data_IF_924004635711
#
_entry.id   IF_924004635711
#
_cell.length_a   1.000
_cell.length_b   1.000
_cell.length_c   1.000
_cell.angle_alpha   90.00
_cell.angle_beta   90.00
_cell.angle_gamma   90.00
#
_symmetry.space_group_name_H-M   'P 1'
#
loop_
_entity.id
_entity.type
_entity.pdbx_description
1 polymer ?
#
# COMPACT_ATOMS: atom_id res chain seq x y z
N UNK A 1 50.61 -7.67 -41.14
CA UNK A 1 50.14 -6.52 -40.01
C UNK A 1 49.35 -5.48 -40.37
N UNK A 2 48.36 -4.99 -39.82
CA UNK A 2 46.81 -4.21 -40.15
C UNK A 2 46.16 -5.19 -40.95
N UNK A 3 45.26 -5.95 -40.11
CA UNK A 3 43.90 -5.84 -38.91
C UNK A 3 42.82 -5.62 -39.75
N UNK A 4 42.22 -6.54 -40.12
CA UNK A 4 40.32 -6.37 -40.58
C UNK A 4 39.37 -5.54 -39.15
N UNK A 5 38.88 -4.41 -39.41
CA UNK A 5 37.74 -3.91 -38.51
C UNK A 5 36.65 -4.81 -39.11
N UNK A 6 35.81 -5.44 -37.66
CA UNK A 6 34.52 -5.86 -37.56
C UNK A 6 33.93 -4.87 -37.17
N UNK A 7 33.00 -4.59 -37.93
CA UNK A 7 31.95 -3.91 -37.27
C UNK A 7 30.73 -5.04 -36.61
N UNK A 8 30.69 -5.32 -35.83
CA UNK A 8 29.39 -5.68 -34.80
C UNK A 8 28.02 -4.84 -35.04
N UNK A 9 26.99 -4.65 -35.67
CA UNK A 9 25.97 -3.91 -35.22
C UNK A 9 25.48 -4.66 -33.88
N UNK A 10 25.37 -4.23 -32.54
CA UNK A 10 24.45 -4.56 -31.72
C UNK A 10 22.60 -4.00 -32.18
N UNK A 11 21.75 -4.99 -32.73
CA UNK A 11 20.18 -4.48 -32.11
C UNK A 11 20.01 -4.74 -31.09
N UNK A 12 19.65 -3.24 -30.50
CA UNK A 12 19.01 -2.78 -29.51
C UNK A 12 17.42 -3.67 -29.48
N UNK A 13 17.45 -4.44 -28.66
CA UNK A 13 15.25 -4.93 -28.95
C UNK A 13 15.64 -3.94 -27.54
N UNK A 14 14.28 -3.35 -28.12
CA UNK A 14 13.63 -2.39 -27.19
C UNK A 14 12.38 -3.32 -26.92
N UNK A 15 12.69 -3.49 -25.49
CA UNK A 15 11.49 -4.36 -24.93
C UNK A 15 10.75 -3.15 -24.60
N UNK A 16 9.79 -2.86 -25.26
CA UNK A 16 8.25 -2.06 -24.71
C UNK A 16 7.39 -2.66 -23.83
N UNK A 17 7.50 -2.26 -22.75
CA UNK A 17 7.08 -2.56 -21.48
C UNK A 17 5.52 -1.94 -21.60
N UNK A 18 4.65 -2.98 -22.35
CA UNK A 18 3.34 -2.24 -22.23
C UNK A 18 2.63 -2.37 -20.97
N UNK A 19 2.46 -1.20 -20.13
CA UNK A 19 1.34 -1.08 -19.21
C UNK A 19 0.39 -1.32 -19.58
N UNK A 20 -0.09 -2.77 -19.03
CA UNK A 20 -1.72 -3.54 -19.58
C UNK A 20 -2.41 -2.54 -18.78
N UNK A 21 -3.70 -1.87 -19.88
CA UNK A 21 -4.83 -1.53 -19.10
C UNK A 21 -5.31 -2.40 -18.31
N UNK A 22 -5.95 -1.80 -17.17
CA UNK A 22 -6.48 -2.46 -15.95
C UNK A 22 -8.10 -3.21 -16.46
N UNK A 23 -8.76 -2.65 -17.31
CA UNK A 23 -9.56 -3.56 -18.31
C UNK A 23 -9.11 -4.90 -18.86
N UNK A 24 -8.27 -5.89 -18.72
CA UNK A 24 -7.91 -7.11 -19.15
C UNK A 24 -7.64 -7.85 -17.95
N UNK A 25 -7.38 -7.35 -16.84
CA UNK A 25 -7.73 -7.98 -15.47
C UNK A 25 -8.44 -9.37 -15.78
N UNK A 26 -8.10 -10.27 -15.21
CA UNK A 26 -8.75 -12.07 -15.58
C UNK A 26 -9.92 -12.09 -14.89
N UNK A 27 -10.90 -12.94 -15.05
CA UNK A 27 -12.13 -12.51 -14.29
C UNK A 27 -12.05 -13.26 -13.13
N UNK A 28 -11.33 -13.88 -12.78
CA UNK A 28 -10.84 -14.25 -11.58
C UNK A 28 -10.30 -12.90 -10.28
N UNK A 29 -9.51 -12.37 -10.57
CA UNK A 29 -9.18 -10.38 -10.20
C UNK A 29 -10.66 -9.92 -10.22
N UNK A 30 -11.58 -10.25 -10.99
CA UNK A 30 -12.84 -9.33 -11.07
C UNK A 30 -13.95 -9.60 -9.97
N UNK A 31 -13.54 -11.05 -9.72
CA UNK A 31 -14.49 -11.74 -8.94
C UNK A 31 -14.10 -11.97 -7.16
N UNK A 32 -12.47 -11.69 -7.21
CA UNK A 32 -12.30 -11.59 -5.81
C UNK A 32 -12.66 -10.18 -5.37
N UNK A 33 -12.33 -8.68 -6.34
CA UNK A 33 -12.81 -7.54 -6.24
C UNK A 33 -14.55 -7.12 -5.75
N UNK A 34 -15.40 -8.33 -5.88
CA UNK A 34 -16.43 -8.63 -5.85
C UNK A 34 -17.03 -8.63 -4.43
N UNK A 35 -16.02 -9.42 -3.73
CA UNK A 35 -16.22 -10.27 -2.26
C UNK A 35 -15.30 -9.08 -0.87
N UNK A 36 -14.14 -8.79 -1.49
CA UNK A 36 -13.36 -7.43 -0.76
C UNK A 36 -13.57 -6.60 -0.62
N UNK A 37 -14.51 -5.76 -1.60
CA UNK A 37 -15.23 -4.50 -1.82
C UNK A 37 -15.70 -3.94 -0.60
N UNK A 38 -15.10 -3.73 0.76
CA UNK A 38 -15.71 -3.00 1.75
C UNK A 38 -17.04 -2.35 1.18
N UNK A 39 -18.08 -2.08 2.27
CA UNK A 39 -19.19 -0.62 2.15
C UNK A 39 -18.97 0.14 2.22
N UNK A 40 -19.45 0.89 1.31
CA UNK A 40 -18.89 2.78 1.31
C UNK A 40 -20.53 3.96 2.02
N UNK A 41 -20.48 4.45 2.96
CA UNK A 41 -21.50 5.12 3.62
C UNK A 41 -21.68 5.94 2.67
N UNK A 42 -23.00 6.16 2.79
CA UNK A 42 -23.62 7.33 1.77
C UNK A 42 -23.18 8.66 2.04
N UNK A 43 -23.39 9.44 3.17
CA UNK A 43 -22.27 10.74 3.93
C UNK A 43 -20.91 11.43 2.96
N UNK A 44 -20.69 10.17 2.42
CA UNK A 44 -19.38 10.69 1.72
C UNK A 44 -19.76 11.31 0.47
N UNK A 45 -18.91 12.83 -0.10
CA UNK A 45 -19.50 13.25 -1.22
C UNK A 45 -18.95 12.59 -2.15
N UNK A 46 -19.08 12.96 -3.74
CA UNK A 46 -18.93 11.92 -4.75
C UNK A 46 -17.96 12.24 -5.03
N UNK A 47 -16.40 12.83 -5.15
CA UNK A 47 -15.51 12.54 -5.28
C UNK A 47 -14.89 12.28 -3.99
N UNK A 48 -15.14 12.00 -2.82
CA UNK A 48 -14.62 11.43 -1.43
C UNK A 48 -15.07 9.56 -2.24
N UNK A 49 -16.11 9.40 -2.44
CA UNK A 49 -16.60 8.01 -3.08
C UNK A 49 -15.34 7.53 -4.31
N UNK A 50 -14.99 8.53 -5.27
CA UNK A 50 -14.03 8.18 -6.25
C UNK A 50 -12.86 7.97 -5.66
N UNK A 51 -12.31 8.68 -5.00
CA UNK A 51 -11.37 8.38 -3.99
C UNK A 51 -11.11 7.32 -3.25
N UNK A 52 -12.10 6.66 -2.42
CA UNK A 52 -12.21 5.19 -2.04
C UNK A 52 -12.39 4.65 -2.88
N UNK A 53 -12.87 4.12 -3.65
CA UNK A 53 -13.01 3.33 -4.90
C UNK A 53 -11.94 2.99 -5.90
N UNK A 54 -10.95 4.10 -5.91
CA UNK A 54 -9.93 4.47 -6.77
C UNK A 54 -8.95 3.58 -5.53
N UNK A 55 -8.85 4.13 -4.49
CA UNK A 55 -7.64 3.70 -3.36
C UNK A 55 -8.08 2.33 -2.84
N UNK A 56 -9.17 1.35 -3.18
CA UNK A 56 -9.53 0.16 -2.67
C UNK A 56 -8.80 -0.29 -3.69
N UNK A 57 -8.42 0.16 -5.47
CA UNK A 57 -8.38 -0.87 -6.24
C UNK A 57 -6.42 -0.47 -6.68
N UNK A 58 -5.77 0.72 -5.93
CA UNK A 58 -4.35 1.01 -5.74
C UNK A 58 -3.74 -0.21 -4.62
N UNK A 59 -4.55 -0.15 -3.34
CA UNK A 59 -4.19 -1.71 -2.98
C UNK A 59 -4.39 -2.77 -3.33
N UNK A 60 -4.77 -3.05 -4.42
CA UNK A 60 -4.73 -4.43 -4.96
C UNK A 60 -3.29 -4.28 -5.63
N UNK A 61 -3.50 -3.42 -6.04
CA UNK A 61 -2.19 -3.40 -7.32
C UNK A 61 -1.20 -3.38 -6.76
N UNK A 62 -1.00 -2.32 -5.38
CA UNK A 62 0.71 -2.47 -4.33
C UNK A 62 0.40 -4.10 -3.91
N UNK A 63 -0.67 -4.63 -3.48
CA UNK A 63 -0.72 -5.85 -2.88
C UNK A 63 0.45 -6.68 -4.29
N UNK A 64 -0.20 -6.90 -5.56
CA UNK A 64 0.08 -7.49 -6.51
C UNK A 64 1.77 -7.62 -6.74
N UNK A 65 2.04 -6.10 -7.13
CA UNK A 65 3.94 -5.87 -6.71
C UNK A 65 4.65 -6.18 -5.92
N UNK A 66 3.83 -5.83 -4.25
CA UNK A 66 4.39 -6.40 -3.25
C UNK A 66 4.86 -7.64 -3.39
N UNK A 67 3.60 -8.64 -3.80
CA UNK A 67 4.27 -10.25 -4.04
C UNK A 67 5.18 -10.63 -4.58
N UNK A 68 5.12 -9.78 -6.07
CA UNK A 68 5.95 -10.17 -6.96
C UNK A 68 7.11 -9.30 -6.55
N UNK A 69 7.59 -8.94 -6.00
CA UNK A 69 9.00 -8.50 -5.42
C UNK A 69 9.64 -9.13 -4.21
N UNK A 70 8.48 -10.16 -3.57
CA UNK A 70 8.95 -11.31 -2.56
C UNK A 70 9.22 -12.32 -3.65
N UNK A 71 8.64 -12.46 -4.73
CA UNK A 71 9.17 -13.73 -5.66
C UNK A 71 10.41 -13.43 -6.88
N UNK A 72 10.81 -12.25 -6.70
CA UNK A 72 11.91 -11.96 -7.43
C UNK A 72 13.03 -11.87 -7.00
N UNK A 73 13.94 -12.49 -6.83
CA UNK A 73 15.18 -12.57 -6.42
C UNK A 73 16.05 -10.94 -6.47
N UNK A 74 16.17 -10.38 -7.74
CA UNK A 74 16.84 -9.20 -7.76
C UNK A 74 16.15 -8.35 -7.28
N UNK A 75 15.48 -8.28 -6.34
CA UNK A 75 14.63 -7.62 -5.48
C UNK A 75 14.80 -7.26 -3.81
N UNK A 76 14.87 -8.67 -3.55
CA UNK A 76 15.14 -9.11 -1.90
C UNK A 76 15.78 -7.83 -0.78
N UNK A 77 16.67 -6.97 -1.37
CA UNK A 77 16.69 -5.77 -1.14
C UNK A 77 15.75 -5.06 0.29
N UNK A 78 14.52 -4.98 -1.28
CA UNK A 78 13.46 -4.07 -0.86
C UNK A 78 12.81 -4.85 0.52
N UNK A 79 12.60 -6.27 0.82
CA UNK A 79 12.35 -7.00 1.57
C UNK A 79 12.97 -6.43 3.39
N UNK A 80 14.67 -6.79 2.96
CA UNK A 80 15.09 -6.60 3.96
C UNK A 80 15.47 -4.58 4.80
N UNK A 81 14.70 -3.99 3.75
CA UNK A 81 14.50 -2.61 4.37
C UNK A 81 13.31 -2.64 5.37
N UNK A 82 12.43 -3.49 5.36
CA UNK A 82 11.14 -3.60 6.24
C UNK A 82 11.01 -4.65 7.09
N UNK A 83 11.42 -6.14 6.72
CA UNK A 83 11.21 -6.79 7.51
C UNK A 83 12.50 -7.91 7.61
N UNK A 84 12.21 -8.73 8.42
CA UNK A 84 13.39 -10.17 8.23
C UNK A 84 13.07 -10.64 7.30
N UNK A 85 14.46 -11.04 6.49
CA UNK A 85 14.30 -12.58 5.50
C UNK A 85 13.98 -13.43 5.71
N UNK A 86 13.72 -14.30 6.93
CA UNK A 86 12.69 -15.13 7.78
C UNK A 86 11.15 -15.22 7.49
N UNK A 87 10.85 -13.96 7.59
CA UNK A 87 10.02 -13.62 7.77
C UNK A 87 8.81 -13.16 6.03
N UNK A 88 9.71 -13.70 5.08
CA UNK A 88 9.07 -13.27 3.88
C UNK A 88 8.23 -14.06 2.96
N UNK A 89 7.62 -15.74 3.57
CA UNK A 89 6.60 -16.24 3.93
C UNK A 89 5.14 -15.56 3.93
N UNK A 90 5.26 -15.38 5.41
CA UNK A 90 4.69 -14.45 6.25
C UNK A 90 3.89 -13.53 5.85
N UNK A 91 4.81 -12.38 5.44
CA UNK A 91 4.46 -11.45 4.35
C UNK A 91 3.87 -11.44 2.92
N UNK A 92 4.43 -12.41 2.35
CA UNK A 92 3.40 -13.15 1.35
C UNK A 92 2.15 -13.20 1.62
N UNK A 93 2.28 -14.15 2.62
CA UNK A 93 0.68 -14.40 2.99
C UNK A 93 -0.14 -13.60 3.21
N UNK A 94 0.40 -12.63 3.65
CA UNK A 94 -0.34 -11.27 4.30
C UNK A 94 -1.18 -10.75 2.95
N UNK A 95 -0.36 -10.31 1.83
CA UNK A 95 -0.77 -9.12 0.49
C UNK A 95 -1.26 -10.15 -0.08
N UNK A 96 -1.31 -12.16 0.05
CA UNK A 96 -2.15 -12.84 -0.62
C UNK A 96 -3.61 -12.63 -0.07
N UNK A 97 -3.95 -12.38 0.79
CA UNK A 97 -4.98 -12.73 1.75
C UNK A 97 -5.71 -11.10 1.36
N UNK A 98 -5.26 -10.09 1.19
CA UNK A 98 -5.64 -8.69 0.94
C UNK A 98 -6.44 -8.88 -0.71
N UNK A 99 -5.55 -9.40 -1.86
CA UNK A 99 -5.58 -10.07 -3.02
C UNK A 99 -6.49 -11.00 -3.32
N UNK A 100 -6.67 -11.83 -2.65
CA UNK A 100 -7.32 -13.58 -2.90
C UNK A 100 -6.61 -13.91 -3.50
N UNK A 101 -5.79 -15.17 -3.75
CA UNK A 101 -5.52 -16.11 -4.64
C UNK A 101 -5.75 -17.34 -5.07
N UNK A 102 -7.10 -17.49 -6.41
CA UNK A 102 -7.36 -18.80 -6.51
C UNK A 102 -6.89 -19.76 -6.90
N UNK A 103 -5.35 -19.72 -7.39
CA UNK A 103 -4.39 -20.41 -8.53
C UNK A 103 -3.22 -20.19 -7.32
N UNK A 104 -3.34 -19.89 -6.13
CA UNK A 104 -2.24 -20.32 -5.20
C UNK A 104 -2.52 -21.95 -4.35
N UNK A 105 -1.65 -22.73 -4.53
CA UNK A 105 -2.38 -24.37 -3.92
C UNK A 105 -1.78 -24.49 -2.63
N UNK A 106 -1.13 -23.18 -2.23
CA UNK A 106 -0.50 -23.27 -0.67
C UNK A 106 -1.86 -22.39 -0.47
N UNK A 107 -2.79 -21.48 -0.86
CA UNK A 107 -3.28 -20.21 0.09
C UNK A 107 -4.33 -21.23 0.47
N UNK A 108 -4.75 -20.84 2.12
CA UNK A 108 -5.70 -21.09 2.56
C UNK A 108 -6.94 -21.20 2.46
N UNK A 109 -7.08 -19.49 1.53
CA UNK A 109 -8.41 -18.81 1.15
C UNK A 109 -8.07 -18.27 -0.01
N UNK A 110 -8.57 -18.92 -1.58
CA UNK A 110 -8.35 -18.64 -2.19
C UNK A 110 -9.45 -17.25 -2.82
N UNK A 111 -10.04 -16.65 -1.64
CA UNK A 111 -11.34 -15.78 -2.03
C UNK A 111 -10.80 -14.39 -1.41
N UNK A 112 -9.34 -14.49 -0.97
CA UNK A 112 -9.14 -12.95 -0.14
C UNK A 112 -9.63 -12.88 1.64
N UNK A 113 -9.25 -12.34 2.38
CA UNK A 113 -9.89 -12.26 3.47
C UNK A 113 -11.22 -11.51 3.47
N UNK A 114 -12.21 -13.03 4.20
CA UNK A 114 -13.85 -12.57 4.62
C UNK A 114 -13.82 -11.70 5.18
N UNK A 115 -13.09 -11.17 6.26
CA UNK A 115 -13.28 -9.82 6.70
C UNK A 115 -13.18 -8.12 6.32
N UNK A 116 -12.53 -8.32 5.27
CA UNK A 116 -12.28 -7.13 4.21
C UNK A 116 -13.40 -7.04 3.46
N UNK A 117 -14.00 -7.55 3.35
CA UNK A 117 -15.53 -7.67 3.00
C UNK A 117 -16.82 -6.99 3.48
N UNK A 118 -16.45 -7.68 5.27
CA UNK A 118 -17.09 -6.90 5.94
C UNK A 118 -17.03 -5.79 6.37
N UNK A 119 -16.17 -4.94 6.10
CA UNK A 119 -16.06 -3.55 6.36
C UNK A 119 -16.46 -2.36 6.18
N UNK A 120 -17.40 -1.66 7.07
CA UNK A 120 -17.55 -0.45 6.07
C UNK A 120 -16.97 0.87 6.47
N UNK A 121 -16.83 1.46 5.24
CA UNK A 121 -16.20 2.46 5.16
C UNK A 121 -16.64 3.84 5.38
N UNK A 122 -16.85 4.42 7.09
CA UNK A 122 -17.57 5.95 7.60
C UNK A 122 -17.02 6.47 7.48
N UNK A 123 -17.58 7.69 7.60
CA UNK A 123 -16.71 9.29 7.74
C UNK A 123 -16.27 9.06 9.57
N UNK A 124 -15.58 9.99 9.48
CA UNK A 124 -14.73 10.40 10.92
C UNK A 124 -16.31 10.57 12.00
N UNK A 125 -16.29 9.59 13.12
CA UNK A 125 -17.41 10.26 13.93
C UNK A 125 -17.16 9.95 15.25
N UNK A 126 -17.59 10.62 16.15
CA UNK A 126 -17.78 10.76 17.42
C UNK A 126 -18.86 9.55 18.15
N UNK A 127 -18.27 8.42 18.56
CA UNK A 127 -18.65 7.41 19.43
C UNK A 127 -19.67 8.23 20.24
N UNK A 128 -20.39 7.02 20.80
CA UNK A 128 -21.41 7.69 22.33
C UNK A 128 -20.31 7.76 24.12
N UNK A 129 -19.03 7.23 23.09
CA UNK A 129 -17.70 7.76 24.85
C UNK A 129 -17.01 8.40 24.82
N UNK A 130 -16.95 9.28 23.31
CA UNK A 130 -16.02 9.91 22.58
C UNK A 130 -14.89 9.25 22.41
N UNK A 131 -14.65 8.23 21.97
CA UNK A 131 -13.41 7.33 22.27
C UNK A 131 -12.94 6.59 20.81
N UNK A 132 -13.55 7.10 19.78
CA UNK A 132 -13.70 7.51 17.96
C UNK A 132 -13.64 8.83 18.02
N UNK A 133 -12.45 9.58 17.71
CA UNK A 133 -12.33 10.55 17.10
C UNK A 133 -10.63 11.03 16.28
N UNK A 134 -10.61 11.54 14.94
CA UNK A 134 -9.52 11.90 14.38
C UNK A 134 -9.33 12.55 15.03
N UNK A 135 -7.75 12.80 14.93
CA UNK A 135 -6.93 13.89 15.28
C UNK A 135 -6.26 14.59 13.98
N UNK A 136 -5.57 15.92 14.43
CA UNK A 136 -5.16 16.39 13.22
C UNK A 136 -3.66 16.14 12.55
N UNK A 137 -3.59 14.62 12.83
CA UNK A 137 -2.30 13.57 11.73
C UNK A 137 -3.17 12.27 11.58
N UNK A 138 -4.23 12.45 12.08
CA UNK A 138 -4.52 11.07 11.68
C UNK A 138 -5.32 10.66 10.18
N UNK A 139 -5.22 10.07 9.43
CA UNK A 139 -5.96 9.83 8.18
C UNK A 139 -6.91 8.71 8.36
N UNK A 140 -6.68 7.18 8.95
CA UNK A 140 -7.79 6.03 9.20
C UNK A 140 -7.61 5.67 10.70
N UNK A 141 -8.67 5.16 10.74
CA UNK A 141 -8.89 4.06 11.87
C UNK A 141 -9.50 3.14 11.66
N UNK A 142 -8.94 1.92 11.81
CA UNK A 142 -9.80 0.15 11.86
C UNK A 142 -10.65 0.16 13.04
N UNK A 143 -11.46 0.36 13.49
CA UNK A 143 -12.14 -0.20 14.52
C UNK A 143 -13.21 -1.55 14.60
N UNK A 144 -13.61 -1.62 15.81
CA UNK A 144 -14.18 -2.96 16.20
C UNK A 144 -13.51 -3.96 14.93
N UNK A 145 -12.31 -4.38 14.97
CA UNK A 145 -12.35 -5.15 14.39
C UNK A 145 -12.24 -6.60 14.46
N UNK A 146 -12.60 -6.62 15.88
CA UNK A 146 -12.67 -8.47 16.45
C UNK A 146 -14.41 -8.67 16.45
N UNK A 147 -14.57 -7.67 15.51
CA UNK A 147 -16.17 -7.92 15.45
C UNK A 147 -16.72 -8.45 13.84
N UNK A 148 -17.91 -8.71 14.00
CA UNK A 148 -18.85 -8.90 12.47
C UNK A 148 -18.60 -8.09 11.45
N UNK A 149 -18.49 -6.66 11.83
CA UNK A 149 -18.82 -5.56 11.46
C UNK A 149 -17.92 -4.45 12.04
N UNK A 150 -16.60 -4.62 11.43
CA UNK A 150 -15.75 -3.58 11.46
C UNK A 150 -15.64 -2.54 10.68
N UNK A 151 -15.15 -1.38 11.04
CA UNK A 151 -15.81 -0.37 10.82
C UNK A 151 -14.14 0.51 10.54
N UNK A 152 -13.79 1.24 8.89
CA UNK A 152 -12.84 1.70 8.30
C UNK A 152 -13.57 3.28 8.48
N UNK A 153 -12.65 4.20 9.43
CA UNK A 153 -13.18 5.50 9.36
C UNK A 153 -11.81 5.78 8.74
N UNK A 154 -12.36 7.20 7.66
CA UNK A 154 -11.52 7.58 6.58
C UNK A 154 -11.85 9.68 7.36
N UNK A 155 -11.05 10.07 8.04
CA UNK A 155 -10.46 11.19 8.59
C UNK A 155 -10.04 12.35 7.19
N UNK A 156 -10.83 13.54 6.92
CA UNK A 156 -10.49 14.41 6.25
C UNK A 156 -9.52 14.30 5.70
N UNK A 157 -8.27 14.36 6.52
CA UNK A 157 -6.68 13.92 5.52
C UNK A 157 -7.03 13.08 4.84
N UNK A 158 -7.61 12.10 4.88
CA UNK A 158 -7.47 10.85 3.92
C UNK A 158 -8.13 11.25 2.65
N UNK A 159 -8.49 12.86 2.14
CA UNK A 159 -8.84 12.64 1.19
C UNK A 159 -7.62 14.34 0.88
N UNK A 160 -6.49 14.16 1.01
CA UNK A 160 -5.86 15.30 0.93
C UNK A 160 -4.33 14.72 -0.07
N UNK A 161 -4.56 13.58 -0.27
CA UNK A 161 -3.68 12.88 -1.20
C UNK A 161 -4.21 11.98 -2.36
N UNK A 162 -3.59 12.49 -3.45
CA UNK A 162 -3.86 11.32 -4.85
C UNK A 162 -3.85 9.80 -4.76
N UNK A 163 -4.51 9.43 -5.93
CA UNK A 163 -3.90 7.97 -6.15
C UNK A 163 -2.65 7.54 -6.73
N UNK A 164 -2.63 6.59 -7.11
CA UNK A 164 -2.03 5.80 -7.94
C UNK A 164 -1.91 6.82 -9.48
N UNK A 165 -1.49 7.81 -10.21
CA UNK A 165 -1.81 8.14 -11.47
C UNK A 165 -3.29 8.65 -11.51
N UNK A 166 -3.53 9.15 -10.00
CA UNK A 166 -5.10 9.93 -10.70
C UNK A 166 -5.10 10.72 -9.41
N UNK A 167 -5.60 11.82 -9.75
CA UNK A 167 -5.79 13.03 -9.10
C UNK A 167 -7.35 13.85 -9.23
N UNK A 168 -7.41 14.97 -8.56
CA UNK A 168 -8.57 14.88 -7.81
C UNK A 168 -9.02 16.52 -8.14
N UNK A 169 -10.47 16.80 -7.32
CA UNK A 169 -10.03 18.33 -7.89
C UNK A 169 -9.63 18.91 -6.04
N UNK A 170 -8.69 19.86 -6.61
CA UNK A 170 -7.99 20.81 -5.57
C UNK A 170 -6.67 19.04 -5.44
N UNK A 171 -6.19 18.29 -5.86
CA UNK A 171 -5.87 17.07 -4.82
C UNK A 171 -4.94 16.54 -6.04
N UNK A 172 -3.40 16.65 -6.14
CA UNK A 172 -2.19 16.10 -6.82
C UNK A 172 -2.01 14.43 -7.27
N UNK A 173 -2.33 14.25 -8.45
CA UNK A 173 -2.24 12.62 -8.93
C UNK A 173 -0.16 12.96 -8.23
N UNK A 174 -0.25 11.28 -7.34
CA UNK A 174 1.25 10.60 -7.52
C UNK A 174 1.33 9.89 -8.23
N UNK A 175 2.51 10.45 -9.15
CA UNK A 175 3.29 9.26 -10.52
C UNK A 175 4.74 9.45 -10.56
N UNK A 176 5.18 9.15 -11.58
CA UNK A 176 6.73 8.98 -11.62
C UNK A 176 7.61 10.20 -11.50
N UNK A 177 6.95 11.38 -11.61
CA UNK A 177 7.38 12.82 -11.57
C UNK A 177 7.30 13.56 -10.47
N UNK A 178 6.53 13.26 -9.58
CA UNK A 178 6.44 13.73 -8.67
C UNK A 178 6.80 13.03 -6.95
N UNK A 179 7.32 11.60 -7.33
CA UNK A 179 8.08 10.91 -6.41
C UNK A 179 9.27 11.49 -6.52
N UNK A 180 10.11 11.35 -5.74
CA UNK A 180 11.80 11.44 -5.46
C UNK A 180 12.61 10.17 -5.51
N UNK A 181 13.62 10.84 -5.70
CA UNK A 181 15.38 9.88 -5.55
C UNK A 181 14.80 8.97 -4.32
N UNK A 182 14.17 8.70 -3.69
CA UNK A 182 13.75 8.61 -2.20
C UNK A 182 12.97 8.17 -1.76
N UNK A 183 12.70 6.94 -0.98
CA UNK A 183 11.25 6.69 -0.19
C UNK A 183 11.07 7.78 0.99
N UNK A 184 9.76 8.51 0.59
CA UNK A 184 9.03 9.80 1.23
C UNK A 184 7.43 9.87 1.38
N UNK A 185 7.24 10.67 2.48
CA UNK A 185 5.88 10.50 2.22
C UNK A 185 5.00 10.24 1.18
N UNK A 186 5.54 11.20 0.14
CA UNK A 186 4.92 11.01 -1.28
C UNK A 186 4.45 10.09 -2.16
N UNK A 187 5.10 8.90 -1.37
CA UNK A 187 4.91 7.81 -1.93
C UNK A 187 4.06 6.84 -1.22
N UNK A 188 3.51 7.22 0.09
CA UNK A 188 2.93 6.66 1.12
C UNK A 188 1.72 6.40 0.34
N UNK A 189 1.13 5.36 0.53
CA UNK A 189 -0.34 5.09 0.36
C UNK A 189 -0.64 4.18 1.80
N UNK A 190 -1.26 4.63 2.69
CA UNK A 190 -1.17 4.13 4.48
C UNK A 190 -2.48 3.81 4.11
N UNK A 191 -3.34 4.09 3.51
CA UNK A 191 -5.13 3.81 3.60
C UNK A 191 -5.69 2.89 3.52
N UNK A 192 -4.97 1.27 3.32
CA UNK A 192 -5.98 0.52 3.13
C UNK A 192 -4.55 -0.89 2.91
N UNK A 193 -3.38 -1.07 3.33
CA UNK A 193 -2.74 -1.98 3.58
C UNK A 193 -2.49 -2.06 5.09
N UNK A 194 -3.50 -2.27 5.63
CA UNK A 194 -3.45 -2.98 6.64
C UNK A 194 -3.88 -3.65 7.31
N UNK A 195 -3.29 -5.12 7.16
CA UNK A 195 -4.04 -5.96 7.11
C UNK A 195 -4.72 -6.68 8.73
N UNK A 196 -5.96 -7.14 8.32
CA UNK A 196 -6.61 -7.82 9.36
C UNK A 196 -6.66 -9.52 9.73
N UNK A 197 -5.21 -9.09 10.11
CA UNK A 197 -4.65 -10.51 10.20
C UNK A 197 -5.29 -10.73 11.33
N UNK A 198 -4.90 -12.25 11.97
CA UNK A 198 -5.21 -13.13 13.31
C UNK A 198 -4.26 -12.85 14.04
N UNK A 199 -3.10 -11.76 13.77
CA UNK A 199 -2.48 -11.45 14.89
C UNK A 199 -2.62 -9.71 14.67
N UNK A 200 -2.63 -9.19 16.13
CA UNK A 200 -2.08 -7.80 16.40
C UNK A 200 -1.28 -6.98 15.63
N UNK A 201 -1.51 -7.02 14.49
CA UNK A 201 -1.10 -6.08 13.89
C UNK A 201 -1.47 -4.71 14.33
N UNK A 202 -0.68 -4.22 15.16
CA UNK A 202 -0.51 -2.75 15.83
C UNK A 202 0.38 -1.38 15.68
N UNK A 203 0.04 -0.28 15.27
CA UNK A 203 0.78 0.50 14.95
C UNK A 203 1.97 0.94 16.22
N UNK A 204 3.26 0.46 15.92
CA UNK A 204 4.18 0.69 16.95
C UNK A 204 4.71 2.02 17.14
N UNK A 205 4.41 2.77 18.50
CA UNK A 205 5.00 4.40 18.54
C UNK A 205 5.83 4.38 17.68
N UNK A 206 6.96 3.93 17.25
CA UNK A 206 8.41 4.52 16.78
C UNK A 206 8.73 3.44 15.47
N UNK A 207 7.00 3.35 14.73
CA UNK A 207 7.15 2.66 13.90
C UNK A 207 6.28 3.50 12.20
N UNK A 208 5.86 4.66 12.81
CA UNK A 208 5.21 5.33 11.64
C UNK A 208 6.50 6.42 11.00
N UNK A 209 6.23 6.26 9.37
CA UNK A 209 7.02 7.20 8.31
C UNK A 209 7.99 6.12 8.02
N UNK A 210 8.46 6.73 6.70
CA UNK A 210 9.61 6.07 5.90
C UNK A 210 10.97 5.78 6.93
N UNK A 211 10.89 7.03 7.50
CA UNK A 211 11.96 6.84 8.37
C UNK A 211 12.27 6.13 9.42
N UNK A 212 11.27 6.10 10.39
CA UNK A 212 11.49 5.19 11.84
C UNK A 212 10.95 3.57 11.11
N UNK A 213 9.77 3.32 10.03
CA UNK A 213 9.80 2.06 9.36
C UNK A 213 10.75 1.04 9.27
N UNK A 214 11.69 1.95 8.65
CA UNK A 214 13.17 1.48 8.19
C UNK A 214 14.12 1.36 9.02
N UNK A 215 13.88 2.10 10.07
CA UNK A 215 14.48 2.11 11.51
C UNK A 215 13.99 0.77 12.45
N UNK A 216 12.98 0.32 12.60
CA UNK A 216 12.25 -0.48 13.44
C UNK A 216 12.94 -1.44 13.59
N UNK A 217 13.25 -2.27 14.54
CA UNK A 217 13.73 -3.22 15.41
C UNK A 217 12.53 -4.65 14.15
N UNK A 218 13.30 -5.35 13.32
CA UNK A 218 12.74 -6.57 12.46
C UNK A 218 11.59 -7.45 13.12
N UNK A 219 11.78 -7.78 14.32
CA UNK A 219 10.78 -8.18 15.17
C UNK A 219 9.70 -7.85 15.85
N UNK A 220 10.02 -6.47 15.56
CA UNK A 220 8.53 -5.54 15.82
C UNK A 220 7.84 -5.36 14.25
N UNK A 221 8.70 -5.37 13.20
CA UNK A 221 8.24 -4.67 11.96
C UNK A 221 7.51 -5.72 11.54
N UNK A 222 6.96 -6.93 11.79
CA UNK A 222 6.54 -7.92 11.19
C UNK A 222 4.92 -7.32 11.91
N UNK A 223 4.58 -7.28 12.89
CA UNK A 223 3.53 -6.67 13.33
C UNK A 223 3.24 -4.99 13.11
N UNK A 224 3.87 -4.53 12.61
CA UNK A 224 3.50 -3.23 12.04
C UNK A 224 3.14 -2.94 11.07
N UNK A 225 2.05 -1.99 11.29
CA UNK A 225 1.49 -1.97 9.98
C UNK A 225 1.84 -1.08 9.02
N UNK A 226 2.75 -0.06 9.48
CA UNK A 226 3.60 0.67 8.54
C UNK A 226 4.46 0.02 7.88
N UNK A 227 5.20 -0.98 7.97
CA UNK A 227 6.24 -1.71 7.57
C UNK A 227 5.53 -2.47 6.11
N UNK A 228 4.22 -2.92 6.31
CA UNK A 228 3.48 -3.47 5.23
C UNK A 228 3.15 -2.23 4.40
N UNK A 229 2.73 -1.00 4.36
CA UNK A 229 2.44 0.07 3.62
C UNK A 229 3.78 0.52 2.96
N UNK A 230 4.60 0.73 3.82
CA UNK A 230 6.20 1.06 3.31
C UNK A 230 6.37 0.32 1.73
N UNK A 231 6.08 -1.26 2.44
CA UNK A 231 7.58 -2.01 1.70
C UNK A 231 6.31 -2.47 0.55
N UNK A 232 4.66 -2.44 0.34
CA UNK A 232 3.92 -2.64 -0.94
C UNK A 232 4.30 -1.31 -1.73
N UNK A 233 4.47 0.12 -0.97
CA UNK A 233 4.47 1.74 -1.93
C UNK A 233 5.89 1.18 -2.62
N UNK A 234 7.37 0.71 -2.15
CA UNK A 234 8.28 1.11 -2.62
C UNK A 234 8.33 -0.20 -3.73
N UNK A 235 8.14 -1.13 -3.04
CA UNK A 235 8.12 -2.39 -4.13
C UNK A 235 7.14 -1.97 -5.80
N UNK A 236 6.32 -1.44 -5.21
CA UNK A 236 5.20 -1.10 -6.57
C UNK A 236 6.10 0.45 -7.02
N UNK A 237 6.34 1.33 -6.66
CA UNK A 237 7.13 2.75 -7.30
C UNK A 237 8.14 2.08 -7.69
N UNK A 238 9.14 1.05 -7.62
CA UNK A 238 10.31 0.43 -7.80
C UNK A 238 10.33 0.02 -9.45
N UNK A 239 8.94 -0.49 -9.46
CA UNK A 239 8.65 -1.98 -10.36
C UNK A 239 7.85 -0.58 -11.82
N UNK A 240 7.16 0.36 -11.25
CA UNK A 240 6.49 1.46 -11.79
C UNK A 240 7.32 2.75 -12.57
N UNK A 241 8.13 3.15 -12.05
CA UNK A 241 8.99 3.98 -12.11
C UNK A 241 10.60 3.60 -12.83
N UNK A 242 10.62 1.98 -12.57
CA UNK A 242 11.89 1.68 -13.31
C UNK A 242 13.42 2.48 -12.73
N UNK A 243 12.74 2.57 -11.02
CA UNK A 243 14.09 3.33 -10.13
C UNK A 243 14.27 2.51 -9.19
N UNK A 244 15.58 2.21 -8.66
CA UNK A 244 16.11 2.29 -7.47
C UNK A 244 15.48 3.28 -6.37
N UNK A 245 14.73 3.23 -4.95
CA UNK A 245 14.90 4.15 -3.98
C UNK A 245 15.74 4.32 -3.10
N UNK A 246 16.30 5.32 -2.58
CA UNK A 246 17.91 5.63 -1.07
C UNK A 246 16.95 5.51 -0.14
N UNK A 247 17.66 5.01 0.87
CA UNK A 247 17.34 5.65 2.14
C UNK A 247 16.29 7.13 2.41
N UNK A 248 15.48 6.86 3.37
CA UNK A 248 14.94 8.22 3.75
C UNK A 248 15.55 8.78 4.48
N UNK A 249 15.72 9.89 4.65
CA UNK A 249 16.22 11.12 5.44
C UNK A 249 15.18 11.95 6.13
N UNK A 250 16.13 12.54 7.23
CA UNK A 250 14.87 13.19 9.05
C UNK A 250 13.79 14.05 7.97
N UNK A 251 13.74 14.49 7.10
CA UNK A 251 12.99 15.62 6.17
C UNK A 251 11.97 14.64 5.51
N UNK A 252 12.10 13.37 5.01
CA UNK A 252 11.14 12.77 4.04
C UNK A 252 9.68 12.55 5.25
N UNK A 253 9.84 12.50 5.72
CA UNK A 253 8.47 12.33 7.48
C UNK A 253 7.46 13.49 6.80
N UNK A 254 8.16 14.76 6.61
CA UNK A 254 7.35 15.94 6.60
C UNK A 254 6.37 15.99 5.26
N UNK A 255 5.18 15.80 5.94
CA UNK A 255 4.12 15.73 5.07
C UNK A 255 3.34 17.48 5.50
N UNK A 256 3.50 18.18 4.39
CA UNK A 256 2.70 19.19 4.33
C UNK A 256 1.04 19.46 4.86
N UNK A 257 0.36 18.11 4.81
CA UNK A 257 -1.31 17.59 5.13
C UNK A 257 -1.18 17.53 6.65
N UNK A 258 0.25 16.89 7.35
CA UNK A 258 -0.27 16.57 8.67
C UNK A 258 0.88 16.85 9.38
N UNK A 259 0.71 18.45 9.38
CA UNK A 259 1.88 19.28 10.10
C UNK A 259 3.18 19.00 10.30
N UNK A 260 3.39 18.77 9.23
CA UNK A 260 5.01 18.63 8.84
C UNK A 260 5.75 17.23 9.33
N UNK A 261 4.88 16.00 10.10
CA UNK A 261 5.16 14.80 10.09
C UNK A 261 4.56 13.73 9.17
N UNK A 262 5.01 12.70 9.84
CA UNK A 262 4.38 11.56 9.09
C UNK A 262 2.97 11.38 9.53
N UNK A 263 2.26 11.12 8.19
CA UNK A 263 0.76 10.76 8.59
C UNK A 263 0.54 9.78 9.58
N UNK A 264 -0.51 9.57 10.45
CA UNK A 264 -0.22 8.41 11.49
C UNK A 264 -1.85 7.47 11.29
N UNK A 265 -1.65 6.80 10.80
CA UNK A 265 -3.02 5.78 11.25
C UNK A 265 -3.04 5.41 12.59
N UNK A 266 -4.32 5.27 13.44
CA UNK A 266 -4.29 4.88 14.57
C UNK A 266 -5.13 3.59 14.74
N UNK A 267 -4.98 2.58 15.31
CA UNK A 267 -5.53 0.93 15.72
C UNK A 267 -6.19 1.69 17.07
N UNK A 268 -7.08 1.54 17.74
CA UNK A 268 -8.05 1.79 18.48
C UNK A 268 -8.08 0.53 19.50
#
# INVERSE_FOLDING_TARGET
>A
MATLKTISFLALLASSTVAVPFENAPEAVRSILKRTNPSIASDFTAQQKTQIEDALKDVISLSVEAVAALDDDDRDEIIENYFDEDDKDTVRDVYLKIMGDPDDPTNPDPTGNSMLGNIEIVKDYQDVNGDYNCDDGTMALLVDWSTDNPHLILCDLAFTHGGIDKGYDNVQKIDCDWVDDRVTWKIHFEKLVVPPLDLDVTDEEDGYGPVNTRKLDKDKALYNADSYAWYATEAFWTKHCDNDYGEPEDDDDKDPNCNDEACQDATA
#
